data_IF_291861460100
#
_entry.id   IF_291861460100
#
_cell.length_a   1.000
_cell.length_b   1.000
_cell.length_c   1.000
_cell.angle_alpha   90.00
_cell.angle_beta   90.00
_cell.angle_gamma   90.00
#
_symmetry.space_group_name_H-M   'P 1'
#
loop_
_entity.id
_entity.type
_entity.pdbx_description
1 polymer ?
#
# COMPACT_ATOMS: atom_id res chain seq x y z
N UNK A 1 12.01 -9.76 -5.71
CA UNK A 1 11.39 -8.61 -5.29
C UNK A 1 11.07 -8.63 -3.94
N UNK A 2 10.03 -9.76 -3.71
CA UNK A 2 9.57 -9.41 -2.21
C UNK A 2 10.48 -9.25 -0.99
N UNK A 3 11.52 -10.35 -1.18
CA UNK A 3 12.28 -10.58 0.20
C UNK A 3 13.47 -9.32 0.20
N UNK A 4 14.03 -8.97 -1.12
CA UNK A 4 14.55 -7.53 -1.38
C UNK A 4 13.72 -6.41 -0.46
N UNK A 5 12.39 -6.70 -0.96
CA UNK A 5 11.72 -5.43 -0.38
C UNK A 5 11.37 -5.45 1.14
N UNK A 6 11.13 -6.59 1.64
CA UNK A 6 11.23 -6.93 2.99
C UNK A 6 12.84 -6.47 3.67
N UNK A 7 13.76 -6.68 3.15
CA UNK A 7 14.96 -6.45 3.83
C UNK A 7 15.42 -5.23 3.77
N UNK A 8 14.36 -4.23 2.76
CA UNK A 8 14.88 -2.69 2.57
C UNK A 8 13.89 -1.82 3.52
N UNK A 9 12.80 -2.46 3.62
CA UNK A 9 11.36 -1.86 5.20
C UNK A 9 12.30 -2.63 5.98
N UNK A 10 12.75 -3.78 6.50
CA UNK A 10 13.20 -3.38 8.10
C UNK A 10 14.71 -2.70 7.93
N UNK A 11 15.64 -2.49 7.12
CA UNK A 11 16.58 -1.78 7.64
C UNK A 11 16.02 -0.45 7.91
N UNK A 12 15.26 0.06 6.70
CA UNK A 12 14.60 1.29 6.97
C UNK A 12 13.86 1.92 8.60
N UNK A 13 13.10 0.91 8.92
CA UNK A 13 12.93 0.87 10.61
C UNK A 13 13.72 0.91 11.39
N UNK A 14 14.42 0.56 11.08
CA UNK A 14 16.13 0.71 11.76
C UNK A 14 16.75 2.10 12.15
N UNK A 15 16.94 2.53 11.10
CA UNK A 15 17.69 4.03 10.27
C UNK A 15 16.89 5.15 10.75
N UNK A 16 15.15 4.74 10.18
CA UNK A 16 14.51 6.08 10.40
C UNK A 16 13.27 5.89 11.51
N UNK A 17 13.28 6.45 11.88
CA UNK A 17 11.73 6.76 12.98
C UNK A 17 10.60 7.70 12.56
N UNK A 18 9.91 6.95 11.84
CA UNK A 18 8.56 7.35 11.79
C UNK A 18 7.45 7.41 12.20
N UNK A 19 6.72 8.89 12.27
CA UNK A 19 5.40 9.18 13.52
C UNK A 19 4.96 9.83 12.54
N UNK A 20 3.38 9.59 12.45
CA UNK A 20 2.34 10.60 12.08
C UNK A 20 2.32 11.36 13.25
N UNK A 21 2.32 12.38 12.82
CA UNK A 21 2.18 13.54 13.70
C UNK A 21 0.52 13.71 14.26
N UNK A 22 -0.31 13.38 14.26
CA UNK A 22 -1.83 13.36 14.40
C UNK A 22 -2.09 12.18 14.93
N UNK A 23 -1.61 10.80 14.57
CA UNK A 23 -1.95 9.85 15.36
C UNK A 23 -1.01 9.12 15.58
N UNK A 24 -0.96 9.31 16.70
CA UNK A 24 0.49 8.89 17.72
C UNK A 24 0.41 6.60 17.48
N UNK A 25 -0.48 6.54 17.10
CA UNK A 25 -0.52 5.10 16.59
C UNK A 25 0.01 4.39 15.64
N UNK A 26 0.22 5.50 14.82
CA UNK A 26 0.64 5.01 13.03
C UNK A 26 2.55 5.26 13.57
N UNK A 27 2.87 4.43 13.46
CA UNK A 27 4.58 4.53 13.42
C UNK A 27 5.15 3.29 12.84
N UNK A 28 6.66 4.10 12.22
CA UNK A 28 7.23 2.49 11.52
C UNK A 28 6.70 2.70 9.96
N UNK A 29 7.26 1.89 8.85
CA UNK A 29 7.18 1.89 7.67
C UNK A 29 6.53 0.06 7.47
N UNK A 30 5.15 0.24 7.14
CA UNK A 30 4.62 -1.05 7.52
C UNK A 30 4.63 -1.39 5.66
N UNK A 31 4.94 -0.73 4.64
CA UNK A 31 4.87 -1.14 3.33
C UNK A 31 5.64 -0.75 2.93
N UNK A 32 6.48 -1.33 1.70
CA UNK A 32 8.05 -1.05 0.88
C UNK A 32 6.70 -1.04 -0.39
N UNK A 33 7.30 0.00 -1.16
CA UNK A 33 6.92 0.07 -2.44
C UNK A 33 8.48 0.64 -3.25
N UNK A 34 8.42 -0.79 -4.74
CA UNK A 34 9.44 -0.39 -5.42
C UNK A 34 8.86 0.29 -6.49
N UNK A 35 9.39 1.22 -7.31
CA UNK A 35 8.58 2.27 -8.51
C UNK A 35 9.99 2.49 -9.48
N UNK A 36 9.46 2.27 -10.87
CA UNK A 36 10.45 2.23 -11.63
C UNK A 36 9.74 2.71 -13.18
N UNK A 37 10.16 2.93 -13.81
CA UNK A 37 9.70 3.38 -15.33
C UNK A 37 8.13 2.24 -15.94
N UNK A 38 7.80 2.40 -16.64
CA UNK A 38 6.65 1.83 -16.98
C UNK A 38 6.81 0.82 -17.65
N UNK A 39 5.93 -0.49 -17.61
CA UNK A 39 6.37 -1.44 -19.17
C UNK A 39 4.85 -1.43 -20.45
N UNK A 40 4.36 -0.56 -19.37
CA UNK A 40 3.13 -0.34 -20.80
C UNK A 40 3.23 1.61 -20.93
N UNK A 41 3.04 1.19 -22.20
CA UNK A 41 2.97 2.95 -23.06
C UNK A 41 1.86 3.99 -22.25
N UNK A 42 0.36 3.18 -21.58
CA UNK A 42 -0.50 4.13 -21.28
C UNK A 42 -0.75 4.21 -19.72
N UNK A 43 0.67 3.95 -19.27
CA UNK A 43 0.85 4.09 -18.01
C UNK A 43 1.77 5.08 -18.03
N UNK A 44 2.48 6.55 -16.60
CA UNK A 44 3.08 6.80 -16.58
C UNK A 44 4.08 6.71 -15.18
N UNK A 45 3.84 5.52 -14.50
CA UNK A 45 4.89 5.00 -13.53
C UNK A 45 4.46 3.16 -13.48
N UNK A 46 5.06 2.47 -12.95
CA UNK A 46 4.91 1.58 -12.56
C UNK A 46 5.89 1.36 -11.03
N UNK A 47 4.87 0.11 -10.31
CA UNK A 47 5.38 -0.35 -9.19
C UNK A 47 5.07 -1.91 -8.87
N UNK A 48 5.87 -2.16 -7.59
CA UNK A 48 5.58 -3.47 -6.76
C UNK A 48 5.68 -3.22 -5.10
N UNK A 49 4.35 -3.49 -4.74
CA UNK A 49 4.03 -3.22 -2.93
C UNK A 49 3.99 -4.42 -2.47
N UNK A 50 5.11 -4.59 -1.23
CA UNK A 50 5.41 -5.59 -0.44
C UNK A 50 4.53 -4.97 0.45
N UNK A 51 3.89 -6.06 0.73
CA UNK A 51 3.59 -6.35 2.38
C UNK A 51 4.09 -7.45 3.15
N UNK A 52 4.39 -7.16 4.39
CA UNK A 52 5.05 -8.13 5.35
C UNK A 52 3.78 -8.97 5.51
N UNK A 53 4.08 -10.45 5.51
CA UNK A 53 3.31 -11.82 6.34
C UNK A 53 3.84 -12.02 7.64
N UNK A 54 5.08 -11.27 8.37
CA UNK A 54 5.42 -11.89 9.62
C UNK A 54 6.76 -10.12 9.87
N UNK A 55 7.17 -10.49 11.38
CA UNK A 55 8.44 -9.98 11.43
C UNK A 55 9.35 -10.55 10.72
N UNK A 56 10.52 -9.38 10.54
CA UNK A 56 11.92 -9.73 9.46
C UNK A 56 12.53 -10.17 10.78
N UNK A 57 13.33 -11.56 11.02
CA UNK A 57 14.41 -11.58 11.61
C UNK A 57 15.55 -11.70 10.98
N UNK A 58 16.49 -11.13 11.05
CA UNK A 58 17.98 -10.91 10.27
C UNK A 58 18.49 -12.35 10.21
N UNK A 59 19.02 -12.79 11.49
CA UNK A 59 19.09 -14.26 11.84
C UNK A 59 18.59 -14.97 10.77
N UNK A 60 17.30 -15.29 10.56
CA UNK A 60 16.38 -16.05 10.19
C UNK A 60 15.71 -15.51 8.91
N UNK A 61 16.55 -16.61 7.57
CA UNK A 61 15.87 -16.07 6.56
C UNK A 61 15.04 -16.79 6.18
N UNK A 62 13.96 -17.64 6.91
CA UNK A 62 13.09 -18.04 6.25
C UNK A 62 11.73 -17.02 6.89
N UNK A 63 12.38 -15.95 7.58
CA UNK A 63 11.22 -14.96 7.73
C UNK A 63 11.21 -13.64 6.97
N UNK A 64 12.18 -13.63 5.84
CA UNK A 64 12.17 -12.79 5.03
C UNK A 64 11.34 -12.90 3.41
N UNK A 65 9.76 -12.97 4.26
CA UNK A 65 8.91 -13.33 2.86
C UNK A 65 7.77 -11.85 3.12
N UNK A 66 6.88 -12.01 2.54
CA UNK A 66 5.81 -10.75 1.99
C UNK A 66 5.35 -11.24 0.93
N UNK A 67 3.87 -10.57 0.91
CA UNK A 67 3.19 -10.59 0.03
C UNK A 67 3.37 -9.99 -0.85
N UNK A 68 2.79 -9.53 -2.06
CA UNK A 68 2.99 -9.01 -3.66
C UNK A 68 1.92 -8.57 -3.60
N UNK A 69 1.96 -7.07 -3.18
CA UNK A 69 0.39 -6.34 -4.23
C UNK A 69 -0.13 -6.80 -5.36
N UNK A 70 -0.85 -7.23 -5.66
CA UNK A 70 -1.84 -7.93 -7.39
C UNK A 70 -2.42 -6.32 -7.79
N UNK A 71 -3.10 -5.14 -6.97
CA UNK A 71 -2.95 -3.99 -7.47
C UNK A 71 -1.86 -2.75 -7.93
N UNK A 72 -2.01 -1.85 -8.29
CA UNK A 72 -1.21 -0.75 -8.08
C UNK A 72 -1.13 -0.22 -6.64
N UNK A 73 -2.13 -0.80 -5.74
CA UNK A 73 -1.73 -0.13 -4.32
C UNK A 73 -2.74 1.68 -4.67
N UNK A 74 -3.44 1.61 -3.75
CA UNK A 74 -4.51 3.02 -3.11
C UNK A 74 -3.19 3.62 -2.99
N UNK A 75 -2.98 2.92 -1.52
CA UNK A 75 -1.44 3.96 -0.45
C UNK A 75 -0.52 4.39 -1.39
N UNK A 76 0.18 3.45 -1.89
CA UNK A 76 1.32 3.10 -2.86
C UNK A 76 0.99 4.11 -3.68
N UNK A 77 0.23 4.48 -4.84
CA UNK A 77 -0.16 5.24 -5.35
C UNK A 77 -0.20 7.06 -4.87
N UNK A 78 -0.62 7.18 -3.75
CA UNK A 78 -0.82 8.04 -3.37
C UNK A 78 0.44 8.79 -2.62
N UNK A 79 1.11 8.12 -1.91
CA UNK A 79 2.32 8.19 -1.36
C UNK A 79 3.60 8.77 -2.78
N UNK A 80 3.68 7.83 -3.46
CA UNK A 80 4.29 8.22 -5.08
C UNK A 80 3.58 9.42 -5.57
N UNK A 81 2.47 10.21 -5.65
CA UNK A 81 1.92 11.01 -6.39
C UNK A 81 2.56 12.40 -5.36
N UNK A 82 2.63 11.84 -4.51
CA UNK A 82 2.70 13.20 -3.13
C UNK A 82 4.62 13.41 -3.01
N UNK A 83 5.27 12.23 -3.35
CA UNK A 83 6.46 12.25 -4.00
C UNK A 83 6.82 13.16 -4.65
N UNK A 84 6.14 12.75 -5.92
CA UNK A 84 6.70 13.59 -7.19
C UNK A 84 6.20 15.23 -7.18
N UNK A 85 4.80 15.22 -6.46
CA UNK A 85 4.45 16.91 -5.87
C UNK A 85 5.59 17.81 -5.26
N UNK A 86 6.06 17.14 -3.71
CA UNK A 86 6.79 17.48 -3.27
C UNK A 86 8.22 18.04 -4.26
N UNK A 87 8.70 17.11 -5.14
CA UNK A 87 9.75 17.56 -6.05
C UNK A 87 9.44 18.37 -7.31
N UNK A 88 7.93 18.88 -7.49
CA UNK A 88 7.72 19.62 -8.98
C UNK A 88 7.52 18.75 -10.11
N UNK A 89 7.25 17.46 -10.19
CA UNK A 89 7.26 16.30 -11.15
C UNK A 89 5.79 16.31 -11.37
N UNK A 90 4.64 16.48 -10.82
CA UNK A 90 3.39 16.45 -10.52
C UNK A 90 2.99 17.04 -10.52
N UNK A 91 1.98 18.15 -11.27
CA UNK A 91 1.13 19.25 -10.45
C UNK A 91 -0.33 18.72 -10.30
N UNK A 92 -1.29 19.65 -8.96
CA UNK A 92 -2.89 19.46 -8.57
C UNK A 92 -3.34 18.85 -10.44
N UNK A 93 -4.57 18.18 -10.23
CA UNK A 93 -5.54 18.31 -11.40
C UNK A 93 -4.76 17.60 -12.67
N UNK A 94 -3.58 17.22 -12.20
CA UNK A 94 -3.23 15.88 -13.45
C UNK A 94 -3.36 14.70 -13.13
N UNK A 95 -4.01 13.88 -14.14
CA UNK A 95 -3.88 12.21 -13.92
C UNK A 95 -2.27 11.74 -14.06
N UNK A 96 -2.31 10.85 -12.89
CA UNK A 96 -0.98 10.14 -12.86
C UNK A 96 -1.41 8.69 -13.32
N UNK A 97 -0.85 7.89 -14.09
CA UNK A 97 -1.70 6.14 -14.49
C UNK A 97 -0.05 5.86 -13.67
N UNK A 98 -1.13 4.88 -12.50
CA UNK A 98 0.01 4.19 -11.86
C UNK A 98 0.06 2.33 -11.95
N UNK A 99 0.62 1.73 -13.06
CA UNK A 99 0.62 0.20 -13.41
C UNK A 99 1.44 -1.09 -12.03
N UNK A 100 0.58 -1.49 -11.65
CA UNK A 100 1.02 -2.36 -10.92
C UNK A 100 1.67 -4.03 -11.52
N UNK A 101 1.87 -4.43 -10.47
CA UNK A 101 3.00 -5.98 -11.19
C UNK A 101 2.17 -7.22 -12.10
N UNK A 102 0.94 -6.41 -12.23
CA UNK A 102 0.11 -7.69 -12.88
C UNK A 102 -0.13 -6.80 -14.35
N UNK A 103 0.11 -5.52 -14.64
CA UNK A 103 -0.07 -4.41 -15.83
C UNK A 103 -1.57 -3.91 -15.73
N UNK A 104 -2.10 -4.02 -14.14
CA UNK A 104 -3.54 -3.31 -14.10
C UNK A 104 -2.86 -2.07 -13.66
N UNK A 105 -4.08 -1.01 -14.21
CA UNK A 105 -3.53 0.46 -13.71
C UNK A 105 -4.52 1.12 -12.94
N UNK A 106 -4.19 2.06 -12.05
CA UNK A 106 -4.41 3.14 -11.24
C UNK A 106 -4.42 4.29 -11.84
N UNK A 107 -5.92 5.48 -12.19
CA UNK A 107 -5.51 6.20 -12.26
C UNK A 107 -5.59 7.18 -10.92
N UNK A 108 -4.41 8.04 -10.46
CA UNK A 108 -4.39 8.79 -8.98
C UNK A 108 -4.50 10.36 -9.70
N UNK A 109 -4.94 11.22 -8.85
CA UNK A 109 -4.90 12.87 -9.43
C UNK A 109 -4.81 13.35 -7.44
N UNK A 110 -4.47 14.23 -7.43
CA UNK A 110 -3.82 15.24 -6.57
C UNK A 110 -5.20 16.79 -6.43
N UNK A 111 -5.84 16.64 -6.05
CA UNK A 111 -7.02 18.10 -5.94
C UNK A 111 -6.72 18.92 -5.18
N UNK A 112 -6.22 18.24 -4.31
CA UNK A 112 -5.73 19.82 -3.30
C UNK A 112 -4.73 19.70 -2.42
N UNK A 113 -3.83 20.97 -2.13
CA UNK A 113 -2.78 20.87 -0.80
C UNK A 113 -3.64 20.90 0.61
N UNK A 114 -3.01 20.51 1.48
CA UNK A 114 -3.53 20.85 2.61
C UNK A 114 -2.52 20.44 3.48
N UNK A 115 -2.74 20.23 5.09
CA UNK A 115 -1.89 20.28 6.19
C UNK A 115 -2.09 18.55 6.72
N UNK A 116 -1.05 18.20 7.55
CA UNK A 116 -1.21 17.17 8.11
C UNK A 116 0.09 17.95 9.37
N UNK A 117 -0.50 18.21 10.65
CA UNK A 117 0.04 18.94 11.44
C UNK A 117 1.15 19.26 10.91
N UNK A 118 2.44 19.77 11.00
CA UNK A 118 3.02 20.83 10.28
C UNK A 118 3.96 20.39 9.47
N UNK A 119 3.27 19.35 8.77
CA UNK A 119 3.86 19.18 7.09
C UNK A 119 2.78 19.41 5.85
N UNK A 120 3.22 20.09 4.92
CA UNK A 120 2.62 20.12 3.59
C UNK A 120 2.27 18.71 3.08
N UNK A 121 0.77 18.57 2.56
CA UNK A 121 0.40 17.64 1.98
C UNK A 121 -0.33 17.61 0.97
N UNK A 122 -0.63 16.62 0.23
CA UNK A 122 -1.58 16.97 -0.49
C UNK A 122 -3.19 15.64 -0.19
N UNK A 123 -4.01 15.58 -0.95
CA UNK A 123 -5.19 15.27 -1.12
C UNK A 123 -5.43 14.35 -2.23
N UNK A 124 -5.08 13.04 -2.11
CA UNK A 124 -5.31 12.42 -4.24
C UNK A 124 -6.69 11.49 -3.90
N UNK A 125 -7.23 11.63 -5.13
CA UNK A 125 -7.77 10.33 -5.28
C UNK A 125 -7.85 9.66 -6.43
N UNK A 126 -7.92 8.48 -6.13
CA UNK A 126 -7.74 7.06 -6.80
C UNK A 126 -9.20 6.79 -7.55
N UNK A 127 -8.71 6.47 -9.04
CA UNK A 127 -9.74 5.37 -9.80
C UNK A 127 -9.30 4.10 -10.03
N UNK A 128 -10.18 3.31 -10.29
CA UNK A 128 -9.82 2.10 -10.68
C UNK A 128 -10.69 1.21 -11.17
N UNK A 129 -11.17 -0.09 -11.92
CA UNK A 129 -11.59 -0.97 -12.17
C UNK A 129 -11.41 -2.18 -11.34
N UNK A 130 -12.92 -3.02 -10.72
CA UNK A 130 -13.02 -4.01 -10.30
C UNK A 130 -14.49 -4.48 -11.22
N UNK A 131 -14.35 -6.00 -10.53
CA UNK A 131 -15.39 -6.82 -11.72
C UNK A 131 -15.72 -7.53 -10.46
N UNK A 132 -17.53 -7.74 -10.67
CA UNK A 132 -18.04 -8.73 -9.89
C UNK A 132 -17.97 -9.97 -9.82
N UNK A 133 -17.02 -11.08 -9.04
CA UNK A 133 -16.79 -12.32 -9.22
C UNK A 133 -17.62 -13.34 -8.81
N UNK A 134 -18.52 -12.44 -7.79
CA UNK A 134 -19.69 -13.81 -7.20
C UNK A 134 -20.82 -13.13 -6.32
N UNK A 135 -21.80 -13.84 -5.92
CA UNK A 135 -22.51 -13.25 -4.95
C UNK A 135 -22.73 -14.30 -3.72
N UNK A 136 -22.86 -14.17 -2.40
CA UNK A 136 -22.61 -14.70 -1.70
C UNK A 136 -24.01 -14.56 -0.48
N UNK A 137 -24.87 -15.44 0.13
CA UNK A 137 -25.88 -15.29 1.59
C UNK A 137 -25.03 -15.54 2.37
N UNK A 138 -24.73 -14.72 3.58
CA UNK A 138 -24.90 -15.38 4.95
C UNK A 138 -26.00 -14.87 5.34
N UNK A 139 -26.43 -16.37 6.86
CA UNK A 139 -27.43 -16.79 7.15
C UNK A 139 -26.81 -16.38 9.11
N UNK A 140 -27.18 -15.59 9.90
CA UNK A 140 -26.87 -15.73 10.90
C UNK A 140 -28.17 -16.68 11.39
N UNK A 141 -27.55 -17.54 12.40
CA UNK A 141 -28.53 -18.47 13.13
C UNK A 141 -28.22 -18.27 14.85
N UNK A 142 -29.49 -17.84 15.62
CA UNK A 142 -29.19 -17.57 16.64
C UNK A 142 -28.85 -18.73 17.61
N UNK A 143 -28.89 -19.75 16.96
CA UNK A 143 -29.06 -21.04 17.84
C UNK A 143 -27.53 -21.05 17.69
N UNK A 144 -26.31 -20.72 17.19
CA UNK A 144 -24.78 -20.82 16.68
C UNK A 144 -24.32 -19.90 17.83
N UNK A 145 -23.31 -20.86 18.68
CA UNK A 145 -22.68 -20.42 19.74
C UNK A 145 -21.74 -19.41 19.73
N UNK A 146 -21.45 -19.34 17.99
CA UNK A 146 -20.66 -18.18 17.61
C UNK A 146 -21.53 -17.37 16.47
N UNK A 147 -22.33 -16.55 16.25
CA UNK A 147 -23.30 -16.08 15.52
C UNK A 147 -22.52 -15.07 14.76
N UNK A 148 -21.73 -14.37 15.13
CA UNK A 148 -20.71 -13.36 14.15
C UNK A 148 -19.03 -13.84 14.22
N UNK A 149 -19.48 -15.37 14.07
CA UNK A 149 -18.04 -15.84 13.67
C UNK A 149 -17.03 -15.87 14.95
N UNK A 150 -15.89 -16.51 14.88
CA UNK A 150 -14.79 -16.23 15.36
C UNK A 150 -13.24 -16.77 14.89
N UNK A 151 -12.39 -16.12 15.52
CA UNK A 151 -11.18 -16.16 14.51
C UNK A 151 -10.50 -17.47 15.70
N UNK A 152 -9.65 -18.43 14.87
CA UNK A 152 -8.62 -19.16 15.91
C UNK A 152 -7.21 -18.90 15.02
N UNK A 153 -6.59 -18.39 16.25
CA UNK A 153 -5.23 -17.56 15.89
C UNK A 153 -4.42 -18.50 16.00
N UNK A 154 -3.28 -18.41 15.46
CA UNK A 154 -1.99 -19.26 15.78
C UNK A 154 -2.03 -21.07 15.48
N UNK A 155 -2.86 -21.26 15.16
CA UNK A 155 -2.87 -22.77 14.63
C UNK A 155 -2.07 -23.22 13.31
N UNK A 156 -1.48 -22.66 12.71
CA UNK A 156 -0.42 -22.70 11.65
C UNK A 156 1.34 -22.12 11.79
#
# INVERSE_FOLDING_TARGET
IVRIGEMIKAATQEQVKVRHPLQPGFEGVTIAQLSGPPLRADADWQNAVIVSTGQLDWNRPSTWTGALDRSPCGTGTSAKMATLYARGELGLGRDFRHAGVLGTVFTGRLVEETMVGPYKAVVPTISGQAWITGTATWTLDPTDPFPEGFTVGDIW
#
